data_IF_265942782663
#
_entry.id   IF_265942782663
#
_cell.length_a   1.000
_cell.length_b   1.000
_cell.length_c   1.000
_cell.angle_alpha   90.00
_cell.angle_beta   90.00
_cell.angle_gamma   90.00
#
_symmetry.space_group_name_H-M   'P 1'
#
loop_
_entity.id
_entity.type
_entity.pdbx_description
1 polymer ?
#
# COMPACT_ATOMS: atom_id res chain seq x y z
N UNK A 1 17.28 9.45 -3.90
CA UNK A 1 17.15 11.21 -3.56
C UNK A 1 16.23 11.88 -4.58
N UNK A 2 15.13 12.06 -3.42
CA UNK A 2 13.92 12.56 -4.74
C UNK A 2 14.45 13.94 -5.35
N UNK A 3 14.12 14.21 -6.26
CA UNK A 3 14.69 15.24 -6.79
C UNK A 3 13.52 16.89 -6.81
N UNK A 4 12.39 16.38 -6.61
CA UNK A 4 11.68 17.30 -6.54
C UNK A 4 10.43 17.29 -5.72
N UNK A 5 9.94 18.34 -4.76
CA UNK A 5 8.77 18.10 -3.50
C UNK A 5 7.67 17.80 -4.49
N UNK A 6 6.52 17.16 -4.08
CA UNK A 6 5.56 16.42 -5.10
C UNK A 6 5.80 15.32 -5.98
N UNK A 7 7.36 14.85 -6.30
CA UNK A 7 6.80 13.62 -7.28
C UNK A 7 6.28 12.12 -6.88
N UNK A 8 6.75 12.09 -5.78
CA UNK A 8 6.00 11.02 -5.21
C UNK A 8 4.11 11.21 -5.42
N UNK A 9 3.81 12.52 -4.65
CA UNK A 9 2.28 12.52 -4.49
C UNK A 9 1.87 12.37 -6.32
N UNK A 10 2.28 12.88 -7.17
CA UNK A 10 1.66 12.64 -8.65
C UNK A 10 1.53 11.19 -8.48
N UNK A 11 2.27 10.28 -8.20
CA UNK A 11 1.98 8.77 -8.68
C UNK A 11 0.68 8.34 -7.76
N UNK A 12 0.54 9.06 -6.58
CA UNK A 12 -0.61 8.58 -5.72
C UNK A 12 -2.48 9.23 -6.09
N UNK A 13 -1.93 10.47 -6.58
CA UNK A 13 -3.24 11.02 -7.15
C UNK A 13 -3.95 10.33 -7.72
N UNK A 14 -3.49 9.90 -8.72
CA UNK A 14 -5.00 8.77 -9.23
C UNK A 14 -5.39 7.75 -8.78
N UNK A 15 -5.19 6.98 -7.37
CA UNK A 15 -5.30 6.20 -6.56
C UNK A 15 -6.06 7.21 -5.39
N UNK A 16 -5.67 8.05 -5.12
CA UNK A 16 -6.62 8.92 -3.69
C UNK A 16 -7.71 9.82 -4.62
N UNK A 17 -7.42 9.86 -5.96
CA UNK A 17 -9.08 10.17 -6.38
C UNK A 17 -9.98 9.55 -6.57
N UNK A 18 -9.53 8.29 -6.86
CA UNK A 18 -10.46 7.37 -7.33
C UNK A 18 -11.09 6.45 -6.00
N UNK A 19 -10.60 6.86 -4.50
CA UNK A 19 -10.81 6.02 -3.59
C UNK A 19 -11.79 7.20 -2.82
N UNK A 20 -11.60 9.04 -3.52
CA UNK A 20 -12.19 9.64 -3.03
C UNK A 20 -13.71 9.67 -3.64
N UNK A 21 -13.99 8.96 -4.58
CA UNK A 21 -15.06 8.94 -5.42
C UNK A 21 -16.41 7.87 -4.35
N UNK A 22 -15.56 7.52 -3.24
CA UNK A 22 -16.78 6.31 -2.40
C UNK A 22 -16.39 6.90 -1.15
N UNK A 23 -17.78 7.62 -1.28
CA UNK A 23 -18.55 8.42 0.03
C UNK A 23 -18.35 7.83 1.40
N UNK A 24 -19.32 6.28 1.76
CA UNK A 24 -19.12 5.38 2.36
C UNK A 24 -17.75 5.08 2.80
N UNK A 25 -16.77 4.40 2.27
CA UNK A 25 -15.46 4.94 2.62
C UNK A 25 -15.01 5.75 2.72
N UNK A 26 -14.96 6.82 2.66
CA UNK A 26 -14.39 7.78 3.45
C UNK A 26 -15.22 8.27 4.28
N UNK A 27 -16.24 7.87 4.71
CA UNK A 27 -16.83 8.44 5.78
C UNK A 27 -16.26 7.12 6.71
N UNK A 28 -16.13 6.52 6.69
CA UNK A 28 -15.45 5.20 7.74
C UNK A 28 -14.44 5.69 8.07
N UNK A 29 -13.42 6.36 7.79
CA UNK A 29 -11.73 6.79 7.90
C UNK A 29 -11.88 7.65 8.98
N UNK A 30 -10.99 6.83 10.04
CA UNK A 30 -10.40 7.73 10.93
C UNK A 30 -9.29 8.11 11.26
N UNK A 31 -8.74 7.44 11.12
CA UNK A 31 -7.09 7.56 11.38
C UNK A 31 -6.36 6.76 10.15
N UNK A 32 -4.79 7.51 9.46
CA UNK A 32 -4.08 7.07 8.37
C UNK A 32 -2.72 7.32 8.43
N UNK A 33 -2.23 6.37 8.36
CA UNK A 33 -0.52 6.68 8.36
C UNK A 33 0.01 6.61 7.60
N UNK A 34 1.05 7.47 6.85
CA UNK A 34 2.04 7.54 5.76
C UNK A 34 3.16 7.15 6.32
N UNK A 35 3.29 5.86 5.75
CA UNK A 35 4.99 5.37 5.59
C UNK A 35 5.82 5.21 4.82
N UNK A 36 7.04 6.40 5.07
CA UNK A 36 7.56 7.17 3.66
C UNK A 36 7.16 8.30 3.35
N UNK A 37 6.23 9.12 4.12
CA UNK A 37 5.60 10.17 3.98
C UNK A 37 6.60 11.06 3.12
N UNK A 38 7.79 11.60 3.19
CA UNK A 38 8.89 12.15 2.62
C UNK A 38 8.36 14.06 2.78
N UNK A 39 8.07 14.85 1.80
CA UNK A 39 7.20 15.96 2.20
C UNK A 39 5.80 16.12 3.14
N UNK A 40 5.34 14.91 2.80
CA UNK A 40 3.72 14.98 3.15
C UNK A 40 2.77 15.90 2.68
N UNK A 41 3.11 15.63 1.20
CA UNK A 41 1.84 15.99 0.50
C UNK A 41 0.64 14.97 0.50
N UNK A 42 0.81 13.41 0.37
CA UNK A 42 -0.13 12.99 0.44
C UNK A 42 -1.18 13.12 1.93
N UNK A 43 -0.80 13.28 3.18
CA UNK A 43 -0.84 13.72 4.19
C UNK A 43 -1.76 15.26 4.42
N UNK A 44 -1.32 15.65 3.68
CA UNK A 44 -2.22 17.47 3.80
C UNK A 44 -3.29 16.71 2.41
N UNK A 45 -3.45 16.03 1.56
CA UNK A 45 -4.54 15.60 0.59
C UNK A 45 -5.74 14.89 1.55
N UNK A 46 -5.28 13.66 2.57
CA UNK A 46 -6.18 13.42 3.45
C UNK A 46 -6.52 14.32 4.43
N UNK A 47 -5.66 15.04 5.17
CA UNK A 47 -6.23 15.78 6.19
C UNK A 47 -7.36 16.92 5.74
N UNK A 48 -7.18 17.48 4.55
CA UNK A 48 -8.04 18.59 3.99
C UNK A 48 -9.12 17.69 3.54
N UNK A 49 -9.37 16.40 2.95
CA UNK A 49 -11.06 16.11 2.33
C UNK A 49 -12.22 16.46 3.49
N UNK A 50 -13.21 16.59 2.51
CA UNK A 50 -14.87 17.15 3.31
C UNK A 50 -15.46 16.37 2.26
N UNK A 51 -16.46 16.13 3.06
CA UNK A 51 -17.99 14.91 2.24
C UNK A 51 -18.04 15.94 0.78
N UNK A 52 -18.78 15.22 -0.15
CA UNK A 52 -18.96 15.36 -1.57
C UNK A 52 -20.16 16.11 -1.59
N UNK A 53 -21.70 16.46 -0.48
CA UNK A 53 -22.15 16.67 -1.13
C UNK A 53 -22.48 18.61 -1.10
N UNK A 54 -23.97 19.13 -1.08
CA UNK A 54 -23.85 20.59 -1.00
C UNK A 54 -23.54 21.34 -0.36
N UNK A 55 -23.47 20.24 0.97
CA UNK A 55 -22.60 21.45 2.04
C UNK A 55 -21.31 21.03 2.69
N UNK A 56 -19.95 20.87 2.19
CA UNK A 56 -19.10 20.49 2.60
C UNK A 56 -18.32 20.19 4.04
N UNK A 57 -18.66 18.93 4.63
CA UNK A 57 -18.45 19.09 5.82
C UNK A 57 -16.70 18.30 5.60
N UNK A 58 -15.53 18.68 7.06
CA UNK A 58 -14.26 18.30 7.05
C UNK A 58 -14.53 16.92 7.31
N UNK A 59 -13.98 15.98 6.90
CA UNK A 59 -14.45 14.54 7.44
C UNK A 59 -13.01 14.10 8.74
N UNK A 60 -12.40 15.60 8.73
CA UNK A 60 -11.37 15.10 10.53
C UNK A 60 -10.32 13.77 10.61
N UNK A 61 -9.91 13.64 9.26
CA UNK A 61 -9.36 12.25 9.38
C UNK A 61 -7.75 12.63 9.95
N UNK A 62 -7.32 11.70 10.85
CA UNK A 62 -5.83 12.63 11.85
C UNK A 62 -4.85 10.89 11.14
N UNK A 63 -4.36 12.13 10.34
CA UNK A 63 -3.22 11.61 9.84
C UNK A 63 -1.24 11.42 10.26
N UNK A 64 -1.04 10.82 10.47
CA UNK A 64 0.49 10.01 10.68
C UNK A 64 1.49 10.45 9.57
N UNK A 65 2.39 10.82 9.68
CA UNK A 65 3.44 10.74 8.85
C UNK A 65 4.71 10.22 9.50
N UNK A 66 5.21 9.21 8.85
CA UNK A 66 6.80 8.43 9.02
C UNK A 66 7.94 8.71 8.33
N UNK A 67 8.59 9.12 8.39
CA UNK A 67 9.86 9.41 7.41
C UNK A 67 11.00 9.39 8.14
N UNK A 68 12.19 9.28 7.78
CA UNK A 68 13.26 9.21 8.31
C UNK A 68 14.15 10.57 8.15
N UNK A 69 13.96 11.00 6.85
CA UNK A 69 14.25 12.31 6.07
C UNK A 69 13.10 13.98 7.44
N UNK A 70 14.16 14.16 8.52
CA UNK A 70 13.68 14.81 9.22
C UNK A 70 13.67 16.60 9.19
N UNK A 71 14.25 16.96 8.10
CA UNK A 71 14.36 18.40 7.29
C UNK A 71 13.00 18.67 6.74
N UNK A 72 12.67 17.56 5.91
CA UNK A 72 12.04 17.62 4.91
C UNK A 72 10.29 18.06 4.94
N UNK A 73 9.57 17.89 6.30
CA UNK A 73 8.34 18.27 6.62
C UNK A 73 8.67 19.82 6.14
N UNK A 74 8.01 20.30 5.20
CA UNK A 74 6.80 21.28 5.16
C UNK A 74 5.80 21.04 6.04
N UNK A 75 5.94 21.25 7.56
CA UNK A 75 4.63 20.58 8.66
C UNK A 75 4.06 21.73 7.99
N UNK A 76 2.74 21.57 7.15
CA UNK A 76 1.46 22.32 7.19
C UNK A 76 1.15 21.73 8.46
N UNK A 77 0.89 22.86 9.25
CA UNK A 77 0.37 23.42 10.74
C UNK A 77 -1.01 22.88 10.47
N UNK A 78 -1.29 21.87 10.17
CA UNK A 78 -2.72 21.33 10.41
C UNK A 78 -3.32 20.49 11.63
N UNK A 79 -4.49 20.93 12.26
CA UNK A 79 -4.42 20.27 13.21
C UNK A 79 -4.82 18.64 13.79
N UNK A 80 -4.66 18.31 11.82
CA UNK A 80 -4.70 16.42 12.10
C UNK A 80 -3.82 15.76 11.69
N UNK A 81 -2.64 16.65 11.51
CA UNK A 81 -1.33 15.88 11.26
C UNK A 81 -0.34 15.95 11.93
N UNK A 82 0.22 14.91 12.41
CA UNK A 82 1.11 14.96 13.11
C UNK A 82 2.66 13.89 12.61
N UNK A 83 3.39 14.31 12.68
CA UNK A 83 4.84 13.44 12.42
C UNK A 83 5.59 12.92 13.19
N UNK A 84 6.34 11.79 12.89
CA UNK A 84 7.54 11.21 13.65
C UNK A 84 8.73 10.95 12.95
N UNK A 85 9.87 11.35 12.83
CA UNK A 85 10.76 11.03 12.48
C UNK A 85 11.63 9.83 12.92
N UNK A 86 11.15 8.94 12.23
CA UNK A 86 11.43 7.18 12.38
C UNK A 86 11.38 5.82 11.16
N UNK A 87 11.95 5.17 11.13
CA UNK A 87 12.24 4.06 10.09
C UNK A 87 10.62 3.32 10.28
N UNK A 88 9.99 3.01 9.13
CA UNK A 88 8.87 2.75 9.00
C UNK A 88 8.44 1.17 9.16
N UNK A 89 9.99 0.77 9.83
CA UNK A 89 10.12 -0.81 9.67
C UNK A 89 10.43 -0.78 11.30
N UNK A 90 9.77 -0.07 12.10
CA UNK A 90 10.02 0.27 13.21
C UNK A 90 8.63 0.09 13.67
N UNK A 91 8.85 -0.56 15.60
CA UNK A 91 7.16 -0.20 16.24
C UNK A 91 6.92 1.17 15.75
N UNK A 92 5.55 1.38 15.63
CA UNK A 92 5.02 2.82 15.35
C UNK A 92 3.90 2.58 16.67
N UNK A 93 4.18 4.08 17.25
CA UNK A 93 2.82 4.62 18.34
C UNK A 93 1.85 4.33 17.87
N UNK A 94 0.36 3.59 17.79
CA UNK A 94 -0.88 3.02 16.94
C UNK A 94 -2.01 3.95 17.91
N UNK A 95 -2.77 4.47 17.11
CA UNK A 95 -3.95 4.74 17.90
C UNK A 95 -4.84 3.44 18.48
N UNK A 96 -5.82 4.55 19.39
CA UNK A 96 -7.01 3.08 19.83
C UNK A 96 -8.16 2.73 18.75
N UNK A 97 -8.13 1.88 18.28
CA UNK A 97 -8.25 0.57 17.11
C UNK A 97 -7.65 0.66 16.43
N UNK A 98 -6.53 0.59 15.97
CA UNK A 98 -5.44 0.99 14.54
C UNK A 98 -5.26 1.96 13.82
N UNK A 99 -4.89 1.23 13.11
CA UNK A 99 -4.97 2.62 11.60
C UNK A 99 -6.09 1.79 9.93
N UNK A 100 -7.09 2.91 10.11
CA UNK A 100 -8.14 2.27 8.98
C UNK A 100 -7.05 2.56 7.63
N UNK A 101 -6.61 3.51 7.52
CA UNK A 101 -5.56 3.31 6.22
C UNK A 101 -3.86 3.23 6.33
N UNK A 102 -3.33 2.24 5.83
CA UNK A 102 -2.21 2.06 6.07
C UNK A 102 -1.64 2.85 4.44
N UNK A 103 -0.84 4.00 4.41
CA UNK A 103 -0.14 4.01 3.06
C UNK A 103 1.41 4.43 2.98
N UNK A 104 1.59 4.03 1.59
CA UNK A 104 3.27 3.89 1.41
C UNK A 104 3.22 3.91 0.20
N UNK A 105 3.22 5.12 -0.65
CA UNK A 105 3.94 5.20 -1.64
C UNK A 105 5.24 5.83 -2.05
N UNK A 106 6.08 4.72 -3.09
CA UNK A 106 7.52 4.91 -3.75
C UNK A 106 8.46 5.03 -2.31
N UNK A 107 8.03 4.28 -1.34
CA UNK A 107 9.43 3.61 -0.07
C UNK A 107 9.37 2.69 0.25
N UNK A 108 8.48 1.94 -0.16
CA UNK A 108 8.31 -0.16 0.54
C UNK A 108 9.77 -0.77 -0.14
N UNK A 109 10.24 0.27 -1.90
CA UNK A 109 11.83 -0.67 -1.81
C UNK A 109 12.75 -0.66 -0.85
N UNK A 110 12.57 0.15 -0.09
CA UNK A 110 13.70 0.42 0.81
C UNK A 110 13.54 0.11 2.24
N UNK A 111 12.61 -1.07 2.49
CA UNK A 111 12.14 -1.81 3.90
C UNK A 111 13.26 -3.09 3.17
N UNK A 112 14.23 -3.24 4.73
CA UNK A 112 15.40 -4.41 4.52
C UNK A 112 14.65 -5.58 5.08
N UNK A 113 13.94 -5.56 5.60
CA UNK A 113 12.97 -7.03 5.96
C UNK A 113 11.37 -7.23 5.44
N UNK A 114 11.45 -7.01 4.12
CA UNK A 114 9.96 -6.17 3.62
C UNK A 114 8.67 -7.54 4.23
N UNK A 115 8.96 -8.64 4.17
CA UNK A 115 7.94 -9.54 5.09
C UNK A 115 7.67 -8.89 6.28
N UNK A 116 8.88 -9.05 6.73
CA UNK A 116 8.24 -8.42 8.52
C UNK A 116 8.03 -6.90 8.69
N UNK A 117 8.10 -6.21 7.57
CA UNK A 117 7.94 -5.15 7.38
C UNK A 117 6.32 -4.98 7.64
N UNK A 118 5.75 -5.80 6.33
CA UNK A 118 4.23 -5.77 5.94
C UNK A 118 3.91 -6.73 7.20
N UNK A 119 4.25 -7.38 7.70
CA UNK A 119 3.72 -8.37 9.21
C UNK A 119 3.62 -7.35 10.08
N UNK A 120 4.37 -6.23 10.52
CA UNK A 120 4.58 -5.08 11.43
C UNK A 120 3.08 -3.88 10.86
N UNK A 121 2.77 -4.29 10.07
CA UNK A 121 1.60 -2.97 9.35
C UNK A 121 0.37 -3.59 9.67
N UNK A 122 0.38 -4.83 9.57
CA UNK A 122 -0.64 -5.65 9.42
C UNK A 122 -1.34 -5.97 11.34
N UNK A 123 -0.28 -5.86 12.07
CA UNK A 123 -0.74 -5.76 13.26
C UNK A 123 -1.04 -3.92 13.81
N UNK A 124 -0.38 -3.39 13.27
CA UNK A 124 -1.11 -1.73 13.59
C UNK A 124 -2.27 -0.99 12.85
N UNK A 125 -2.69 -1.96 11.89
CA UNK A 125 -3.73 -1.96 10.93
C UNK A 125 -4.88 -1.66 11.77
N UNK A 126 -6.37 -1.18 12.06
CA UNK A 126 -7.49 -1.64 12.27
C UNK A 126 -8.12 -2.96 11.53
N UNK A 127 -8.81 -3.58 12.53
CA UNK A 127 -9.86 -4.85 11.92
C UNK A 127 -10.11 -4.46 10.44
N UNK A 128 -9.92 -5.04 8.98
CA UNK A 128 -10.32 -4.37 8.02
C UNK A 128 -9.88 -3.42 7.35
N UNK A 129 -8.58 -2.70 7.96
CA UNK A 129 -8.18 -1.69 7.81
C UNK A 129 -7.54 -1.99 6.15
N UNK A 130 -6.87 -0.88 5.53
CA UNK A 130 -6.31 -1.18 4.00
C UNK A 130 -5.19 -0.32 3.96
N UNK A 131 -4.49 -1.55 3.48
CA UNK A 131 -2.71 -1.38 3.22
C UNK A 131 -3.03 -0.54 1.20
N UNK A 132 -2.55 0.99 1.12
CA UNK A 132 -2.22 1.37 -0.09
C UNK A 132 -1.18 1.39 -0.42
N UNK A 133 -0.70 0.46 -1.10
CA UNK A 133 1.16 0.30 -1.54
C UNK A 133 1.55 0.74 -2.66
N UNK A 134 2.15 1.30 -3.68
CA UNK A 134 3.04 1.45 -5.04
C UNK A 134 4.30 1.15 -4.64
N UNK A 135 5.05 0.51 -5.72
CA UNK A 135 6.68 -0.21 -5.76
C UNK A 135 6.75 0.12 -6.83
N UNK A 136 8.00 0.36 -7.48
CA UNK A 136 8.76 0.17 -8.69
C UNK A 136 9.04 -1.58 -9.33
N UNK A 137 8.89 -1.29 -10.62
CA UNK A 137 8.48 -2.91 -10.99
C UNK A 137 9.93 -3.22 -11.64
N UNK A 138 10.17 -4.66 -11.62
CA UNK A 138 11.65 -5.14 -12.36
C UNK A 138 11.69 -5.36 -13.78
N UNK A 139 10.12 -5.17 -14.13
CA UNK A 139 10.12 -5.68 -16.18
C UNK A 139 10.56 -4.61 -16.58
N UNK A 140 11.17 -3.14 -16.50
CA UNK A 140 11.55 -1.95 -17.37
C UNK A 140 12.95 -2.13 -17.29
N UNK A 141 13.65 -2.45 -16.07
CA UNK A 141 15.01 -2.09 -16.31
C UNK A 141 15.88 -2.83 -16.90
N UNK A 142 15.92 -1.93 -18.25
CA UNK A 142 17.01 -2.18 -19.63
C UNK A 142 17.97 -2.14 -18.73
N UNK A 143 19.25 -3.21 -18.86
CA UNK A 143 20.40 -3.27 -18.64
C UNK A 143 21.35 -2.13 -18.18
N UNK A 144 20.96 -1.40 -18.93
CA UNK A 144 21.59 0.36 -18.46
C UNK A 144 21.04 0.79 -17.54
N UNK A 145 19.81 0.74 -17.17
CA UNK A 145 19.59 1.06 -16.10
C UNK A 145 19.78 1.12 -14.66
N UNK A 146 19.72 -0.35 -14.49
CA UNK A 146 20.27 -1.47 -13.68
C UNK A 146 21.34 -0.51 -12.82
N UNK A 147 22.24 0.08 -13.29
CA UNK A 147 23.44 0.90 -12.67
C UNK A 147 23.11 2.31 -12.13
N UNK A 148 21.65 2.52 -12.42
CA UNK A 148 21.57 3.94 -11.60
C UNK A 148 20.35 3.52 -10.89
N UNK A 149 19.89 2.31 -10.79
CA UNK A 149 18.85 1.81 -9.62
C UNK A 149 19.57 1.60 -8.25
N UNK A 150 20.48 0.52 -8.33
CA UNK A 150 21.39 -0.15 -7.08
C UNK A 150 21.70 0.93 -6.22
N UNK A 151 22.27 1.96 -6.68
CA UNK A 151 23.29 3.22 -5.91
C UNK A 151 21.92 4.18 -4.76
N UNK A 152 20.81 3.80 -5.28
CA UNK A 152 19.55 4.56 -4.81
C UNK A 152 19.09 4.08 -3.37
N UNK A 153 19.94 2.64 -2.90
CA UNK A 153 19.41 2.03 -1.54
C UNK A 153 18.11 1.25 -1.84
N UNK A 154 17.57 1.25 -3.23
CA UNK A 154 16.61 -0.01 -3.49
C UNK A 154 17.06 -1.24 -3.13
N UNK A 155 16.79 -1.36 -1.96
CA UNK A 155 17.02 -3.05 -1.83
C UNK A 155 15.80 -4.23 -2.62
N UNK A 156 14.82 -3.55 -2.99
CA UNK A 156 14.09 -4.81 -4.11
C UNK A 156 13.36 -4.17 -4.86
N UNK A 157 13.36 -5.16 -5.88
CA UNK A 157 12.64 -4.73 -7.05
C UNK A 157 11.41 -5.67 -7.16
N UNK A 158 9.99 -5.36 -7.11
CA UNK A 158 9.00 -6.47 -7.17
C UNK A 158 8.41 -6.46 -8.45
N UNK A 159 7.93 -8.07 -8.76
CA UNK A 159 6.86 -8.81 -9.71
C UNK A 159 5.77 -8.55 -8.91
N UNK A 160 5.19 -8.47 -9.67
CA UNK A 160 3.42 -8.62 -8.84
C UNK A 160 2.81 -10.14 -8.62
N UNK A 161 3.75 -10.91 -8.86
CA UNK A 161 3.36 -12.38 -7.98
C UNK A 161 4.66 -12.27 -6.40
N UNK A 162 5.74 -11.52 -6.91
CA UNK A 162 6.64 -11.46 -5.29
C UNK A 162 5.79 -10.81 -4.80
N UNK A 163 5.48 -9.24 -4.80
CA UNK A 163 4.27 -8.54 -4.01
C UNK A 163 3.06 -9.81 -3.56
N UNK A 164 2.86 -10.01 -4.12
CA UNK A 164 1.49 -10.87 -3.47
C UNK A 164 1.59 -12.15 -2.55
N UNK A 165 2.69 -12.58 -2.79
CA UNK A 165 3.13 -13.73 -2.15
C UNK A 165 3.41 -12.92 -0.63
N UNK A 166 4.54 -11.97 -0.91
CA UNK A 166 5.10 -11.11 0.70
C UNK A 166 3.75 -10.80 1.42
N UNK A 167 2.89 -9.92 0.38
CA UNK A 167 1.57 -9.52 1.43
C UNK A 167 0.55 -10.43 2.04
N UNK A 168 0.31 -11.64 1.13
CA UNK A 168 -0.33 -12.50 1.81
C UNK A 168 0.43 -13.43 2.63
N UNK A 169 1.54 -14.02 2.41
CA UNK A 169 1.95 -14.11 4.05
C UNK A 169 2.35 -12.88 5.03
N UNK A 170 2.42 -12.11 5.10
CA UNK A 170 1.89 -11.41 6.07
C UNK A 170 0.46 -10.67 6.51
N UNK A 171 -0.37 -11.60 6.48
CA UNK A 171 -1.87 -11.80 6.53
C UNK A 171 -2.55 -10.82 5.45
N UNK A 172 -1.95 -10.02 4.72
CA UNK A 172 -2.97 -9.31 3.85
C UNK A 172 -4.05 -9.85 2.44
N UNK A 173 -5.12 -9.73 2.76
CA UNK A 173 -6.14 -10.42 1.56
C UNK A 173 -5.52 -10.14 0.25
N UNK A 174 -5.03 -10.62 -0.07
CA UNK A 174 -4.88 -10.23 -1.87
C UNK A 174 -6.01 -10.57 -2.94
N UNK A 175 -7.13 -11.24 -2.23
CA UNK A 175 -8.42 -12.03 -2.82
C UNK A 175 -9.14 -10.85 -2.95
N UNK A 176 -9.70 -10.39 -1.73
CA UNK A 176 -10.20 -9.07 -1.90
C UNK A 176 -9.53 -7.84 -2.59
N UNK A 177 -8.52 -8.26 -2.42
CA UNK A 177 -7.71 -6.71 -3.44
C UNK A 177 -7.88 -6.58 -4.66
N UNK A 178 -7.32 -4.82 -4.60
CA UNK A 178 -6.96 -4.60 -6.12
C UNK A 178 -5.73 -4.63 -6.47
N UNK A 179 -5.17 -4.61 -8.22
CA UNK A 179 -3.71 -4.70 -8.02
C UNK A 179 -3.61 -3.92 -10.01
N UNK A 180 -2.91 -2.93 -9.92
CA UNK A 180 -2.60 -2.33 -10.99
C UNK A 180 -1.28 -2.56 -11.37
N UNK A 181 -0.69 -3.07 -12.54
CA UNK A 181 0.42 -2.75 -13.50
C UNK A 181 0.15 -2.56 -14.82
N UNK A 182 0.72 -1.44 -15.56
CA UNK A 182 0.64 -1.16 -16.20
C UNK A 182 2.26 -1.12 -17.40
N UNK A 183 1.83 -1.51 -19.04
CA UNK A 183 3.02 -1.52 -19.55
C UNK A 183 3.89 -0.32 -19.50
N UNK A 184 2.98 0.71 -19.44
CA UNK A 184 3.53 2.29 -19.55
C UNK A 184 4.23 2.99 -18.28
N UNK A 185 3.43 2.23 -17.05
CA UNK A 185 3.83 2.94 -15.79
C UNK A 185 5.08 1.86 -15.58
N UNK A 186 6.12 2.46 -14.74
CA UNK A 186 7.02 1.61 -14.31
C UNK A 186 7.02 1.07 -12.45
N UNK A 187 5.38 0.98 -11.98
CA UNK A 187 4.91 1.03 -11.03
C UNK A 187 3.93 -0.24 -10.92
N UNK A 188 3.94 -1.08 -9.67
CA UNK A 188 2.81 -1.95 -9.39
C UNK A 188 2.03 -0.79 -7.97
N UNK A 189 0.81 -0.86 -8.23
CA UNK A 189 -0.11 -0.61 -7.13
C UNK A 189 -0.68 -0.95 -6.77
N UNK A 190 -0.81 -1.36 -5.31
CA UNK A 190 -1.66 -2.70 -4.40
C UNK A 190 -2.39 -1.88 -3.62
N UNK A 191 -4.11 -2.54 -3.40
CA UNK A 191 -4.41 -1.92 -2.67
C UNK A 191 -5.34 -3.12 -2.08
N UNK A 192 -5.04 -3.38 -0.90
CA UNK A 192 -5.26 -4.42 0.15
C UNK A 192 -5.90 -4.53 1.63
N UNK A 193 -6.41 -5.29 2.11
CA UNK A 193 -7.23 -5.33 3.47
C UNK A 193 -6.89 -6.31 4.41
N UNK A 194 -6.64 -5.74 5.41
CA UNK A 194 -6.22 -6.65 7.03
C UNK A 194 -6.91 -7.82 7.04
N UNK A 195 -6.84 -9.55 6.87
CA UNK A 195 -7.16 -10.47 6.80
C UNK A 195 -7.35 -10.68 8.39
N UNK A 196 -8.31 -11.76 8.32
CA UNK A 196 -8.43 -12.29 9.98
C UNK A 196 -7.44 -13.05 9.91
N UNK A 197 -6.16 -13.68 9.00
CA UNK A 197 -5.22 -14.86 9.45
C UNK A 197 -4.40 -13.47 10.08
N UNK A 198 -3.70 -13.84 10.77
CA UNK A 198 -2.50 -13.42 11.39
C UNK A 198 -0.77 -13.83 9.99
N UNK A 199 -0.21 -12.91 9.93
CA UNK A 199 0.94 -13.19 9.45
C UNK A 199 1.76 -14.74 10.00
N UNK A 200 2.24 -15.26 8.77
CA UNK A 200 2.92 -16.70 8.56
C UNK A 200 4.27 -16.54 8.92
N UNK A 201 4.80 -17.70 9.24
CA UNK A 201 6.10 -17.57 9.39
C UNK A 201 6.62 -18.22 7.88
N UNK A 202 7.45 -17.47 7.07
CA UNK A 202 7.75 -17.18 5.96
C UNK A 202 8.79 -18.43 5.65
N UNK A 203 9.41 -19.33 6.38
CA UNK A 203 10.05 -20.69 6.71
C UNK A 203 9.10 -21.34 5.94
N UNK A 204 7.59 -21.39 6.68
CA UNK A 204 6.97 -23.00 6.72
C UNK A 204 5.85 -22.21 5.41
N UNK A 205 5.43 -20.98 4.86
CA UNK A 205 4.49 -20.35 4.59
C UNK A 205 5.34 -20.94 2.71
N UNK A 206 4.09 -21.75 2.01
CA UNK A 206 4.22 -21.95 0.74
C UNK A 206 2.75 -21.17 -0.22
N UNK A 207 2.45 -21.53 -1.72
CA UNK A 207 1.36 -21.29 -2.39
C UNK A 207 -0.11 -21.59 -1.68
N UNK A 208 0.31 -22.99 -1.22
CA UNK A 208 -0.82 -24.06 -1.01
C UNK A 208 -1.14 -23.52 0.17
N UNK A 209 -0.40 -23.11 1.31
CA UNK A 209 -0.93 -22.67 2.41
C UNK A 209 -1.87 -21.35 2.60
N UNK A 210 -1.17 -20.63 1.46
CA UNK A 210 -1.92 -19.27 1.47
C UNK A 210 -3.04 -19.22 0.82
N UNK A 211 -3.58 -20.06 0.10
CA UNK A 211 -4.66 -20.62 -0.87
C UNK A 211 -5.75 -21.36 0.27
N UNK A 212 -5.06 -22.27 1.18
CA UNK A 212 -5.92 -22.52 2.02
C UNK A 212 -6.29 -21.82 3.11
N UNK A 213 -5.72 -20.38 3.73
CA UNK A 213 -5.88 -19.17 4.08
C UNK A 213 -6.89 -18.47 3.09
N UNK A 214 -7.40 -18.71 2.03
CA UNK A 214 -7.92 -17.82 1.39
C UNK A 214 -7.35 -16.53 0.94
N UNK A 215 -6.33 -16.42 1.12
CA UNK A 215 -5.45 -14.83 0.76
C UNK A 215 -5.20 -14.62 -0.56
N UNK A 216 -5.61 -15.68 -1.32
CA UNK A 216 -5.22 -15.39 -2.97
C UNK A 216 -6.46 -14.78 -4.19
N UNK A 217 -6.44 -14.16 -4.80
CA UNK A 217 -7.43 -13.84 -5.73
C UNK A 217 -7.60 -15.52 -6.69
N UNK A 218 -8.48 -15.75 -7.41
CA UNK A 218 -9.01 -16.58 -7.62
C UNK A 218 -7.96 -17.19 -9.19
N UNK A 219 -7.87 -16.22 -9.74
CA UNK A 219 -6.95 -16.59 -10.97
C UNK A 219 -5.58 -17.04 -10.36
N UNK A 220 -5.34 -17.05 -9.54
CA UNK A 220 -3.57 -17.23 -8.84
C UNK A 220 -3.83 -18.85 -8.14
N UNK A 221 -5.00 -19.19 -7.30
CA UNK A 221 -5.41 -20.22 -7.12
C UNK A 221 -5.77 -21.34 -8.15
N UNK A 222 -6.43 -20.99 -9.48
CA UNK A 222 -6.13 -21.60 -10.16
C UNK A 222 -5.09 -22.11 -11.08
N UNK A 223 -4.38 -20.58 -11.10
CA UNK A 223 -2.87 -21.15 -11.74
C UNK A 223 -2.24 -22.37 -10.86
N UNK A 224 -1.86 -21.85 -9.75
CA UNK A 224 -1.11 -22.59 -8.03
C UNK A 224 -1.47 -24.48 -8.71
N UNK A 225 -2.90 -24.35 -8.57
CA UNK A 225 -3.15 -25.89 -8.98
C UNK A 225 -3.16 -26.34 -10.31
N UNK A 226 -3.04 -25.56 -11.20
CA UNK A 226 -2.75 -26.08 -12.74
C UNK A 226 -0.96 -26.14 -12.62
N UNK A 227 -0.29 -25.62 -11.90
CA UNK A 227 1.20 -25.48 -12.47
C UNK A 227 2.29 -25.96 -10.81
N UNK A 228 1.37 -25.88 -10.27
CA UNK A 228 2.19 -25.99 -8.73
C UNK A 228 3.18 -24.52 -8.23
N UNK A 229 2.70 -23.71 -9.21
CA UNK A 229 3.01 -22.35 -8.85
C UNK A 229 2.10 -21.06 -9.53
N UNK A 230 2.66 -19.76 -8.87
CA UNK A 230 1.82 -18.81 -9.58
C UNK A 230 2.91 -18.05 -10.63
N UNK A 231 1.89 -18.23 -11.69
CA UNK A 231 2.74 -18.03 -13.23
C UNK A 231 1.79 -15.75 -13.03
N UNK A 232 2.90 -14.92 -13.50
CA UNK A 232 1.87 -13.98 -13.83
C UNK A 232 1.11 -13.76 -14.98
N UNK A 233 1.27 -14.33 -15.84
CA UNK A 233 0.19 -14.21 -17.11
C UNK A 233 -1.02 -14.84 -17.07
N UNK A 234 -1.22 -15.75 -15.50
CA UNK A 234 -2.35 -16.60 -15.13
C UNK A 234 -2.97 -14.97 -14.43
N UNK A 235 -2.22 -14.21 -14.13
CA UNK A 235 -2.93 -13.47 -12.91
C UNK A 235 -3.95 -12.42 -13.71
N UNK A 236 -5.64 -12.68 -12.76
CA UNK A 236 -6.29 -11.23 -13.90
C UNK A 236 -6.88 -10.95 -12.37
N UNK A 237 -6.65 -9.77 -12.14
CA UNK A 237 -6.81 -8.62 -10.98
C UNK A 237 -7.35 -7.73 -11.16
N UNK A 238 -8.45 -7.33 -10.06
CA UNK A 238 -9.05 -6.50 -10.22
C UNK A 238 -8.23 -4.90 -10.16
N UNK A 239 -8.97 -3.66 -10.49
CA UNK A 239 -7.98 -2.44 -10.15
C UNK A 239 -9.63 -1.28 -9.54
N UNK A 240 -9.32 -0.55 -8.78
CA UNK A 240 -10.40 -0.02 -9.01
C UNK A 240 -10.61 1.33 -9.92
N UNK A 241 -11.79 0.46 -10.83
CA UNK A 241 -12.38 1.72 -11.47
C UNK A 241 -13.96 1.32 -11.36
N UNK A 242 -14.41 3.08 -11.78
CA UNK A 242 -15.87 2.47 -10.84
C UNK A 242 -16.84 1.97 -11.47
N UNK A 243 -16.42 1.04 -12.42
CA UNK A 243 -17.36 -0.33 -12.70
C UNK A 243 -17.65 -1.72 -11.45
N UNK A 244 -15.96 -1.62 -10.59
CA UNK A 244 -16.00 -2.77 -9.90
C UNK A 244 -16.06 -2.88 -8.75
N UNK A 245 -16.37 -1.43 -8.02
CA UNK A 245 -16.76 -1.29 -6.67
C UNK A 245 -18.46 -1.38 -5.97
N UNK A 246 -19.11 -1.23 -7.08
CA UNK A 246 -20.97 -1.37 -7.30
C UNK A 246 -21.22 -2.66 -6.93
N UNK A 247 -20.18 -3.67 -7.15
CA UNK A 247 -20.48 -5.01 -6.91
C UNK A 247 -20.24 -5.44 -5.24
N UNK A 248 -19.59 -5.23 -4.64
CA UNK A 248 -18.98 -5.16 -2.96
C UNK A 248 -20.17 -4.58 -2.26
N UNK A 249 -21.31 -4.55 -2.48
CA UNK A 249 -22.50 -3.52 -1.20
C UNK A 249 -23.36 -5.04 -1.16
#
# INVERSE_FOLDING_TARGET
MFTHPGDSHQHSLATLNQLYEYDDFMLSIRNMVDLGCGFGDDLVWWATRTTRDDDPQPLNIKCHGIDLGGNSLVVNEHENITYQQCNFEDTLTVPDGGFDILWCHDAFQYAVNPIQTLSNWWYIASPGGMLSLTVPVTQQIHRRQLAYTLPNGHYYHHTMVSLMYMLATAGWDCGAGFFKQTLTEPWIHAVVYKSDQSPQNPHNTNWHTLVEQNLLPQSAVKSIYAHSALRQQDLVVPWIDGSLLSMAV
#
